data_IF_218221071015
#
_entry.id   IF_218221071015
#
_cell.length_a   1.000
_cell.length_b   1.000
_cell.length_c   1.000
_cell.angle_alpha   90.00
_cell.angle_beta   90.00
_cell.angle_gamma   90.00
#
_symmetry.space_group_name_H-M   'P 1'
#
loop_
_entity.id
_entity.type
_entity.pdbx_description
1 polymer ?
#
# COMPACT_ATOMS: atom_id res chain seq x y z
N UNK A 1 4.07 -0.16 -12.80
CA UNK A 1 3.44 1.28 -13.39
C UNK A 1 1.99 0.92 -14.16
N UNK A 2 0.84 1.00 -13.28
CA UNK A 2 0.00 0.45 -13.91
C UNK A 2 -1.05 2.06 -13.53
N UNK A 3 -1.65 2.25 -14.00
CA UNK A 3 -2.82 3.11 -14.34
C UNK A 3 -4.13 2.41 -13.54
N UNK A 4 -4.84 3.35 -13.01
CA UNK A 4 -5.98 2.47 -12.58
C UNK A 4 -7.18 3.73 -12.40
N UNK A 5 -8.48 3.37 -12.46
CA UNK A 5 -9.58 4.18 -12.06
C UNK A 5 -9.84 4.70 -10.80
N UNK A 6 -10.16 6.34 -10.26
CA UNK A 6 -10.22 6.45 -9.12
C UNK A 6 -11.15 5.77 -8.09
N UNK A 7 -11.34 4.88 -6.97
CA UNK A 7 -11.66 4.52 -6.10
C UNK A 7 -12.61 5.86 -5.29
N UNK A 8 -14.01 5.94 -5.50
CA UNK A 8 -14.97 6.92 -4.69
C UNK A 8 -15.38 7.82 -5.75
N UNK A 9 -16.41 9.05 -5.25
CA UNK A 9 -17.23 9.61 -6.25
C UNK A 9 -16.58 11.07 -6.55
N UNK A 10 -15.86 11.46 -6.35
CA UNK A 10 -14.47 12.36 -6.51
C UNK A 10 -14.33 12.57 -8.05
N UNK A 11 -14.33 13.50 -9.50
CA UNK A 11 -13.94 13.17 -10.28
C UNK A 11 -12.50 13.45 -10.51
N UNK A 12 -11.71 12.54 -10.50
CA UNK A 12 -9.54 12.95 -10.38
C UNK A 12 -9.75 11.84 -11.09
N UNK A 13 -8.50 12.36 -11.87
CA UNK A 13 -7.75 11.41 -12.66
C UNK A 13 -7.19 9.79 -12.63
N UNK A 14 -6.69 9.10 -13.44
CA UNK A 14 -6.21 7.77 -13.34
C UNK A 14 -5.30 7.83 -11.85
N UNK A 15 -5.47 6.90 -11.00
CA UNK A 15 -3.76 6.85 -9.64
C UNK A 15 -2.97 5.91 -10.84
N UNK A 16 -1.57 6.56 -10.51
CA UNK A 16 -0.41 5.84 -11.02
C UNK A 16 -0.53 4.71 -9.82
N UNK A 17 -0.36 3.50 -9.78
CA UNK A 17 0.34 2.55 -8.91
C UNK A 17 1.69 2.37 -9.41
N UNK A 18 2.13 1.57 -7.97
CA UNK A 18 3.53 0.82 -8.26
C UNK A 18 3.85 0.09 -7.34
N UNK A 19 4.05 -1.01 -7.38
CA UNK A 19 4.71 -2.01 -5.96
C UNK A 19 5.99 -2.09 -5.86
N UNK A 20 6.70 -2.14 -5.08
CA UNK A 20 8.20 -1.97 -4.69
C UNK A 20 8.65 -3.60 -3.80
N UNK A 21 9.70 -4.04 -4.03
CA UNK A 21 10.58 -4.62 -2.80
C UNK A 21 11.58 -4.27 -2.58
N UNK A 22 11.91 -3.92 -1.86
CA UNK A 22 12.60 -3.29 -0.23
C UNK A 22 13.11 -4.37 0.78
N UNK A 23 14.29 -4.04 0.90
CA UNK A 23 15.46 -4.69 1.57
C UNK A 23 15.13 -3.86 2.68
N UNK A 24 14.82 -4.21 4.02
CA UNK A 24 14.73 -3.20 5.22
C UNK A 24 15.15 -4.10 6.48
N UNK A 25 16.14 -3.39 7.69
CA UNK A 25 16.02 -3.94 8.93
C UNK A 25 15.27 -3.64 9.42
N UNK A 26 14.39 -2.41 9.18
CA UNK A 26 13.11 -2.14 10.09
C UNK A 26 11.82 -2.86 10.49
N UNK A 27 11.54 -2.93 11.82
CA UNK A 27 10.27 -3.79 12.48
C UNK A 27 9.45 -3.48 11.09
N UNK A 28 8.13 -4.26 10.92
CA UNK A 28 6.40 -3.52 10.63
C UNK A 28 6.39 -2.33 10.80
N UNK A 29 6.31 -2.07 12.46
CA UNK A 29 6.10 -0.72 12.78
C UNK A 29 6.51 0.64 12.47
N UNK A 30 8.27 -0.19 12.49
CA UNK A 30 8.73 1.45 12.32
C UNK A 30 8.38 1.65 10.65
N UNK A 31 8.63 0.43 9.36
CA UNK A 31 8.41 1.01 8.53
C UNK A 31 6.95 1.64 7.83
N UNK A 32 5.94 0.81 9.17
CA UNK A 32 4.37 1.80 8.68
C UNK A 32 4.92 3.48 9.13
N UNK A 33 5.87 3.12 10.23
CA UNK A 33 5.68 4.78 10.62
C UNK A 33 6.59 5.77 9.88
N UNK A 34 7.65 5.16 9.13
CA UNK A 34 8.24 6.06 7.92
C UNK A 34 7.59 6.13 6.64
N UNK A 35 6.69 5.12 6.32
CA UNK A 35 6.12 5.35 4.69
C UNK A 35 4.93 6.65 5.25
N UNK A 36 4.67 6.60 6.66
CA UNK A 36 3.59 7.75 6.77
C UNK A 36 3.92 9.21 6.78
N UNK A 37 5.32 9.20 7.23
CA UNK A 37 6.32 10.05 7.23
C UNK A 37 6.96 10.71 5.68
N UNK A 38 6.64 9.98 4.80
CA UNK A 38 7.31 10.33 3.85
C UNK A 38 6.04 10.39 2.94
N UNK A 39 4.87 10.36 3.02
CA UNK A 39 3.43 10.64 2.54
C UNK A 39 2.72 12.20 3.19
N UNK A 40 3.66 12.21 4.46
CA UNK A 40 3.57 13.56 5.19
C UNK A 40 4.38 14.69 4.75
N UNK A 41 5.63 14.11 4.18
CA UNK A 41 6.54 15.04 3.61
C UNK A 41 5.95 15.71 2.05
N UNK A 42 5.28 14.72 1.73
CA UNK A 42 5.07 14.79 0.16
C UNK A 42 3.52 15.87 0.20
N UNK A 43 3.22 16.14 1.24
CA UNK A 43 1.86 17.24 1.49
C UNK A 43 0.41 16.36 1.88
N UNK A 44 0.87 15.21 2.24
CA UNK A 44 -0.26 14.17 3.16
C UNK A 44 -1.15 15.77 4.24
N UNK A 45 -2.19 16.37 3.61
CA UNK A 45 -2.62 16.95 4.33
C UNK A 45 -4.13 15.86 4.82
N UNK A 46 -4.33 15.70 5.79
CA UNK A 46 -5.79 15.00 6.65
C UNK A 46 -6.92 15.93 6.87
N UNK A 47 -7.33 16.74 5.32
CA UNK A 47 -8.71 17.32 5.50
C UNK A 47 -9.94 16.69 4.70
N UNK A 48 -9.53 15.34 4.62
CA UNK A 48 -10.91 14.26 4.35
C UNK A 48 -10.58 12.71 4.75
N UNK A 49 -11.60 11.90 4.94
CA UNK A 49 -11.37 10.45 4.20
C UNK A 49 -11.15 10.35 3.13
N UNK A 50 -11.31 10.70 2.36
CA UNK A 50 -11.11 10.64 0.64
C UNK A 50 -10.88 11.81 0.24
N UNK A 51 -9.76 12.58 0.63
CA UNK A 51 -9.31 14.19 -0.26
C UNK A 51 -8.10 13.45 -1.36
N UNK A 52 -8.03 14.23 -2.48
CA UNK A 52 -6.78 13.92 -2.87
C UNK A 52 -5.27 13.55 -2.06
N UNK A 53 -4.90 12.29 -2.48
CA UNK A 53 -3.22 12.72 -1.62
C UNK A 53 -2.27 12.66 -3.17
N UNK A 54 -1.29 13.07 -2.80
CA UNK A 54 -0.20 12.84 -3.68
C UNK A 54 0.71 11.45 -3.98
N UNK A 55 0.05 11.17 -2.75
CA UNK A 55 1.06 9.17 -2.92
C UNK A 55 0.36 8.82 -1.32
N UNK A 56 -0.01 7.30 -1.12
CA UNK A 56 0.06 6.63 -0.54
C UNK A 56 0.51 5.62 -0.75
N UNK A 57 0.89 4.91 0.58
CA UNK A 57 1.80 3.45 0.91
C UNK A 57 1.25 2.92 1.90
N UNK A 58 1.25 1.54 0.72
CA UNK A 58 0.79 0.76 1.92
C UNK A 58 1.67 -1.19 2.14
N UNK A 59 1.80 -1.42 3.12
CA UNK A 59 2.65 -2.43 2.80
C UNK A 59 1.52 -3.65 2.40
N UNK A 60 1.75 -4.37 1.75
CA UNK A 60 0.89 -5.24 1.26
C UNK A 60 1.31 -6.67 2.05
N UNK A 61 2.71 -6.61 2.05
CA UNK A 61 3.48 -8.12 2.83
C UNK A 61 4.86 -7.80 3.34
N UNK A 62 5.34 -8.19 4.29
CA UNK A 62 6.51 -8.24 4.73
C UNK A 62 7.43 -9.94 5.14
N UNK A 63 8.39 -9.93 5.32
CA UNK A 63 8.53 -11.40 5.00
C UNK A 63 7.81 -12.44 5.27
N UNK A 64 8.14 -13.55 5.69
CA UNK A 64 6.78 -14.43 5.93
C UNK A 64 6.27 -14.83 7.39
N UNK A 65 6.16 -13.69 7.99
CA UNK A 65 5.10 -13.87 8.81
C UNK A 65 4.60 -12.81 9.14
N UNK A 66 2.79 -13.22 9.51
CA UNK A 66 2.00 -12.69 9.10
C UNK A 66 2.02 -10.98 10.55
N UNK A 67 1.61 -10.18 10.51
CA UNK A 67 1.45 -9.20 11.58
C UNK A 67 -0.12 -8.50 11.93
N UNK A 68 0.03 -8.58 13.12
CA UNK A 68 -1.73 -8.21 13.33
C UNK A 68 -1.50 -7.11 14.97
N UNK A 69 -1.74 -6.43 14.38
CA UNK A 69 -1.66 -4.95 15.61
C UNK A 69 -2.88 -4.08 15.02
N UNK A 70 -3.26 -3.17 15.63
CA UNK A 70 -4.25 -2.47 15.98
C UNK A 70 -4.82 -1.90 14.52
N UNK A 71 -3.71 -1.28 13.74
CA UNK A 71 -3.82 -0.04 12.78
C UNK A 71 -2.66 -1.02 11.79
N UNK A 72 -2.58 -2.54 11.78
CA UNK A 72 -1.14 -2.91 11.03
C UNK A 72 -1.66 -4.52 10.89
N UNK A 73 -1.73 -4.63 9.58
CA UNK A 73 -2.38 -5.84 8.87
C UNK A 73 -1.86 -6.86 7.90
N UNK A 74 -0.96 -7.47 7.83
CA UNK A 74 0.26 -7.73 7.26
C UNK A 74 -0.11 -9.93 7.14
N UNK A 75 -0.59 -10.33 6.22
CA UNK A 75 -0.92 -9.47 4.59
C UNK A 75 -2.13 -8.59 4.40
N UNK A 76 -1.60 -7.32 3.55
CA UNK A 76 -2.67 -6.49 3.78
C UNK A 76 -4.49 -7.17 3.33
N UNK A 77 -5.44 -6.73 4.50
CA UNK A 77 -6.44 -7.41 4.36
C UNK A 77 -7.63 -7.58 2.53
N UNK A 78 -7.36 -5.91 2.29
CA UNK A 78 -7.55 -5.60 0.66
C UNK A 78 -7.08 -6.39 -0.64
N UNK A 79 -5.58 -7.23 -0.11
CA UNK A 79 -5.76 -7.94 -0.98
C UNK A 79 -5.62 -9.24 -1.99
N UNK A 80 -7.01 -9.87 -1.40
CA UNK A 80 -8.05 -10.28 -2.63
C UNK A 80 -8.83 -9.56 -3.18
N UNK A 81 -8.89 -8.16 -2.59
CA UNK A 81 -9.73 -7.65 -3.60
C UNK A 81 -9.19 -6.41 -4.64
N UNK A 82 -7.95 -6.45 -4.86
CA UNK A 82 -7.21 -5.45 -5.63
C UNK A 82 -6.45 -6.47 -6.81
N UNK A 83 -6.81 -6.44 -7.67
CA UNK A 83 -6.87 -7.05 -9.05
C UNK A 83 -5.32 -6.86 -9.45
N UNK A 84 -5.02 -5.42 -9.49
CA UNK A 84 -3.68 -4.89 -9.80
C UNK A 84 -2.38 -5.27 -8.93
N UNK A 85 -3.02 -5.36 -7.69
CA UNK A 85 -1.85 -6.10 -6.46
C UNK A 85 -1.34 -7.87 -6.65
N UNK A 86 -2.40 -8.62 -7.17
CA UNK A 86 -2.09 -9.61 -7.48
C UNK A 86 -1.27 -9.87 -8.96
N UNK A 87 -1.12 -8.59 -9.50
CA UNK A 87 -0.65 -8.44 -11.38
C UNK A 87 0.71 -8.29 -10.79
N UNK A 88 0.77 -7.20 -9.63
CA UNK A 88 2.27 -6.52 -9.40
C UNK A 88 3.38 -7.44 -8.36
N UNK A 89 2.14 -8.31 -8.05
CA UNK A 89 3.07 -8.85 -7.28
C UNK A 89 3.59 -10.51 -8.13
N UNK A 90 2.62 -10.78 -8.87
CA UNK A 90 3.58 -11.59 -9.79
C UNK A 90 4.48 -11.34 -11.15
N UNK A 91 4.50 -10.32 -11.15
CA UNK A 91 5.79 -9.48 -11.86
C UNK A 91 6.73 -9.31 -11.06
N UNK A 92 6.76 -9.15 -9.75
CA UNK A 92 7.69 -9.16 -8.99
C UNK A 92 8.12 -10.81 -8.30
N UNK A 93 7.77 -11.81 -9.24
CA UNK A 93 8.17 -13.27 -8.52
C UNK A 93 7.70 -13.77 -7.41
N UNK A 94 6.49 -13.15 -6.98
CA UNK A 94 5.93 -13.09 -5.36
C UNK A 94 4.89 -13.62 -5.56
N UNK A 95 4.25 -14.89 -4.41
CA UNK A 95 3.23 -15.36 -4.67
C UNK A 95 2.60 -15.03 -3.09
N UNK A 96 1.09 -14.41 -3.03
CA UNK A 96 0.54 -14.44 -1.70
C UNK A 96 0.44 -15.53 -0.95
N UNK A 97 0.53 -15.47 0.11
CA UNK A 97 -0.03 -16.78 0.81
C UNK A 97 -1.36 -17.14 0.51
N UNK A 98 -1.72 -18.47 0.44
CA UNK A 98 -2.80 -19.07 0.96
C UNK A 98 -3.96 -18.36 2.00
N UNK A 99 -4.86 -17.65 1.51
CA UNK A 99 -5.46 -17.34 2.52
C UNK A 99 -6.54 -18.27 3.35
#
# INVERSE_FOLDING_TARGET
>A
MEETAPLGPQPQGPYLNQMLLVETELPPRELLDALLAIEQAMGRERRAKWGPRLIDCDIVLYGTEPVSESDLVIPHPELPNREFWQRELAELGLTPPPG
#
